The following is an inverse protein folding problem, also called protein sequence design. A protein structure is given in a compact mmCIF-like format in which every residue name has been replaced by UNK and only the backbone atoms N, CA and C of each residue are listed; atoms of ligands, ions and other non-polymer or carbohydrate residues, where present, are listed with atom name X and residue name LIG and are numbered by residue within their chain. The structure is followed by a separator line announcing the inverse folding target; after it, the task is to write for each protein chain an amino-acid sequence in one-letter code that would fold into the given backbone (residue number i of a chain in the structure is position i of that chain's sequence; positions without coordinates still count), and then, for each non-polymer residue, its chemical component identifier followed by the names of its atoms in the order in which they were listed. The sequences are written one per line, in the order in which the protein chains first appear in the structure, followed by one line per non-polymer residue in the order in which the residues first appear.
data_IF_547687076505
#
_entry.id   IF_547687076505
#
_cell.length_a   1.000
_cell.length_b   1.000
_cell.length_c   1.000
_cell.angle_alpha   90.00
_cell.angle_beta   90.00
_cell.angle_gamma   90.00
#
_symmetry.space_group_name_H-M   'P 1'
#
loop_
_entity.id
_entity.type
_entity.pdbx_description
1 polymer ?
#
# COMPACT_ATOMS: atom_id res chain seq x y z
N UNK A 1 -9.28 7.90 -15.70
CA UNK A 1 -10.06 7.04 -14.70
C UNK A 1 -11.24 7.51 -14.24
N UNK A 2 -12.03 9.06 -14.71
CA UNK A 2 -12.89 9.25 -15.09
C UNK A 2 -14.43 8.07 -15.72
N UNK A 3 -13.88 7.55 -17.00
CA UNK A 3 -14.28 6.22 -17.84
C UNK A 3 -14.74 4.93 -16.66
N UNK A 4 -13.75 4.86 -15.81
CA UNK A 4 -13.45 3.60 -15.02
C UNK A 4 -14.76 3.81 -13.76
N UNK A 5 -14.69 5.37 -13.07
CA UNK A 5 -15.25 5.54 -12.11
C UNK A 5 -16.99 5.62 -12.52
N UNK A 6 -16.99 5.92 -13.51
CA UNK A 6 -19.00 5.73 -14.31
C UNK A 6 -19.06 4.84 -14.42
N UNK A 7 -18.47 3.58 -14.33
CA UNK A 7 -18.92 2.00 -14.25
C UNK A 7 -18.94 1.37 -13.23
N UNK A 8 -18.65 1.43 -12.14
CA UNK A 8 -18.75 1.78 -10.45
C UNK A 8 -20.07 1.78 -10.32
N UNK A 9 -20.74 3.16 -10.96
CA UNK A 9 -22.25 3.36 -10.82
C UNK A 9 -22.16 4.11 -9.46
N UNK A 10 -23.82 4.20 -9.10
CA UNK A 10 -23.73 5.45 -7.89
C UNK A 10 -23.27 4.65 -6.55
N UNK A 11 -23.19 3.63 -6.76
CA UNK A 11 -22.94 2.27 -5.43
C UNK A 11 -22.17 3.13 -4.23
N UNK A 12 -22.23 2.98 -2.72
CA UNK A 12 -21.72 3.64 -2.34
C UNK A 12 -20.36 2.29 -2.04
N UNK A 13 -19.33 2.70 -1.56
CA UNK A 13 -18.13 1.73 -1.33
C UNK A 13 -17.22 1.96 -0.14
N UNK A 14 -18.00 0.77 0.37
CA UNK A 14 -17.49 0.96 1.77
C UNK A 14 -16.07 0.90 2.48
N UNK A 15 -15.32 -0.40 1.06
CA UNK A 15 -13.79 -0.75 1.26
C UNK A 15 -13.52 -0.17 -0.06
N UNK A 16 -12.45 0.63 0.03
CA UNK A 16 -11.55 0.12 -1.42
C UNK A 16 -10.10 -0.06 -1.15
N UNK A 17 -9.60 -1.31 -1.78
CA UNK A 17 -8.02 -1.92 -1.65
C UNK A 17 -7.33 -1.81 -2.64
N UNK A 18 -6.47 -1.07 -2.58
CA UNK A 18 -5.65 -0.60 -3.23
C UNK A 18 -4.14 -2.00 -3.74
N UNK A 19 -4.68 -3.03 -4.44
CA UNK A 19 -3.84 -4.16 -3.87
C UNK A 19 -2.46 -4.24 -5.10
N UNK A 20 -3.06 -3.94 -6.63
CA UNK A 20 -2.32 -3.95 -7.89
C UNK A 20 -1.02 -2.78 -7.05
N UNK A 21 0.28 -4.01 -7.60
CA UNK A 21 1.86 -3.15 -7.46
C UNK A 21 2.80 -4.68 -9.15
N UNK A 22 3.73 -3.76 -8.67
CA UNK A 22 5.44 -4.45 -9.49
C UNK A 22 6.37 -4.34 -8.83
N UNK A 23 6.99 -5.18 -8.91
CA UNK A 23 8.19 -5.21 -7.92
C UNK A 23 9.41 -4.60 -8.79
N UNK A 24 9.18 -4.56 -9.89
CA UNK A 24 10.54 -3.80 -10.60
C UNK A 24 11.46 -4.38 -11.10
N UNK A 25 12.60 -4.24 -11.70
CA UNK A 25 13.71 -5.08 -11.49
C UNK A 25 14.51 -4.26 -10.93
N UNK A 26 15.75 -5.56 -10.20
CA UNK A 26 16.98 -5.46 -8.94
C UNK A 26 17.82 -4.94 -9.56
N UNK A 27 18.40 -3.76 -9.69
CA UNK A 27 19.51 -2.95 -10.15
C UNK A 27 20.12 -2.88 -9.44
N UNK A 28 21.49 -2.73 -9.17
CA UNK A 28 22.61 -1.71 -8.49
C UNK A 28 22.30 -0.57 -9.05
N UNK A 29 22.86 0.37 -7.88
CA UNK A 29 22.54 1.84 -8.31
C UNK A 29 23.19 2.02 -9.13
N UNK A 30 24.71 2.04 -9.78
CA UNK A 30 25.64 1.95 -10.49
C UNK A 30 24.98 1.69 -12.15
N UNK A 31 23.95 0.25 -12.46
CA UNK A 31 23.75 0.16 -13.22
C UNK A 31 22.20 0.23 -13.53
N UNK A 32 21.41 1.29 -12.76
CA UNK A 32 20.26 1.68 -12.67
C UNK A 32 19.36 2.00 -13.80
N UNK A 33 18.58 0.89 -14.35
CA UNK A 33 17.10 1.26 -15.23
C UNK A 33 16.15 2.39 -14.75
N UNK A 34 16.27 3.85 -15.01
CA UNK A 34 15.06 4.71 -14.77
C UNK A 34 14.19 4.74 -15.15
N UNK A 35 14.08 3.87 -16.54
CA UNK A 35 12.59 3.62 -17.20
C UNK A 35 12.14 2.60 -16.19
N UNK A 36 12.59 1.60 -16.05
CA UNK A 36 11.66 0.54 -15.14
C UNK A 36 11.69 1.16 -14.02
N UNK A 37 12.10 1.97 -13.42
CA UNK A 37 12.13 3.02 -11.98
C UNK A 37 10.96 3.66 -11.97
N UNK A 38 10.53 4.57 -13.31
CA UNK A 38 9.87 5.18 -13.20
C UNK A 38 8.10 4.75 -13.49
N UNK A 39 8.41 3.51 -14.31
CA UNK A 39 7.15 2.53 -14.32
C UNK A 39 6.54 2.06 -13.05
N UNK A 40 7.53 1.75 -12.19
CA UNK A 40 7.39 1.54 -11.19
C UNK A 40 6.69 1.93 -9.92
N UNK A 41 7.12 4.06 -9.80
CA UNK A 41 6.73 4.49 -9.58
C UNK A 41 5.48 4.53 -9.88
N UNK A 42 5.01 5.04 -11.40
CA UNK A 42 4.07 4.95 -11.73
C UNK A 42 3.03 4.09 -11.21
N UNK A 43 3.23 3.06 -11.22
CA UNK A 43 2.44 1.77 -11.20
C UNK A 43 1.65 1.74 -9.46
N UNK A 44 2.84 1.79 -8.65
CA UNK A 44 2.51 1.55 -6.94
C UNK A 44 2.48 2.79 -6.20
N UNK A 45 2.56 4.10 -6.64
CA UNK A 45 2.40 5.31 -6.06
C UNK A 45 1.10 5.91 -6.73
N UNK A 46 1.15 6.70 -7.99
CA UNK A 46 0.96 7.27 -8.56
C UNK A 46 -0.45 6.95 -9.06
N UNK A 47 -0.63 5.32 -9.67
CA UNK A 47 -1.82 4.60 -10.10
C UNK A 47 -2.93 4.69 -8.37
N UNK A 48 -2.29 4.06 -7.48
CA UNK A 48 -3.42 3.77 -6.29
C UNK A 48 -4.10 5.26 -5.89
N UNK A 49 -3.14 6.55 -5.73
CA UNK A 49 -3.74 8.05 -5.47
C UNK A 49 -4.45 8.40 -6.97
N UNK A 50 -4.20 7.91 -7.93
CA UNK A 50 -5.28 8.50 -9.38
C UNK A 50 -6.46 7.52 -8.98
N UNK A 51 -6.90 6.57 -8.95
CA UNK A 51 -7.73 5.28 -8.42
C UNK A 51 -8.69 6.12 -7.08
N UNK A 52 -7.89 5.73 -6.31
CA UNK A 52 -8.54 7.05 -5.14
C UNK A 52 -8.94 7.94 -4.98
N UNK A 53 -8.16 9.06 -5.71
CA UNK A 53 -8.92 10.55 -6.25
C UNK A 53 -10.70 10.12 -6.96
N UNK A 54 -9.94 9.47 -7.97
CA UNK A 54 -11.49 9.06 -8.66
C UNK A 54 -12.88 8.39 -8.06
N UNK A 55 -12.52 7.48 -6.97
CA UNK A 55 -13.68 6.72 -6.36
C UNK A 55 -14.36 7.26 -4.34
N UNK A 56 -13.13 8.21 -4.18
CA UNK A 56 -13.33 8.90 -2.73
C UNK A 56 -14.65 9.66 -2.90
N UNK A 57 -15.30 10.38 -3.45
CA UNK A 57 -16.76 11.08 -3.85
C UNK A 57 -17.52 9.30 -3.47
N UNK A 58 -17.53 8.05 -3.57
CA UNK A 58 -18.48 7.28 -3.68
C UNK A 58 -17.99 6.43 -2.26
N UNK A 59 -16.65 6.25 -1.52
CA UNK A 59 -16.21 5.66 -0.79
C UNK A 59 -16.54 6.85 0.73
N UNK A 60 -17.44 7.85 0.58
CA UNK A 60 -17.36 8.93 1.45
C UNK A 60 -19.06 8.65 1.48
N UNK A 61 -19.84 7.92 0.61
CA UNK A 61 -20.79 7.72 0.68
C UNK A 61 -21.23 6.47 1.32
N UNK A 62 -20.35 5.27 1.90
CA UNK A 62 -20.33 4.06 1.77
C UNK A 62 -20.43 4.28 3.72
N UNK A 63 -20.65 3.38 4.74
CA UNK A 63 -20.68 3.28 6.06
C UNK A 63 -19.51 3.35 6.66
N UNK A 64 -18.30 2.42 5.83
CA UNK A 64 -16.98 2.13 6.57
C UNK A 64 -16.25 3.37 6.33
N UNK A 65 -16.31 3.52 4.87
CA UNK A 65 -15.46 4.64 4.37
C UNK A 65 -14.07 4.24 4.40
N UNK A 66 -13.40 3.32 3.94
CA UNK A 66 -11.80 3.09 4.22
C UNK A 66 -11.21 2.60 3.44
N UNK A 67 -10.02 3.14 3.25
CA UNK A 67 -9.11 2.92 1.77
C UNK A 67 -8.01 2.64 2.68
N UNK A 68 -7.73 1.02 1.66
CA UNK A 68 -6.93 0.40 1.80
C UNK A 68 -5.12 0.53 0.85
N UNK A 69 -4.02 0.78 1.39
CA UNK A 69 -2.99 0.96 0.40
C UNK A 69 -2.27 -0.70 0.84
N UNK A 70 -1.92 -1.51 -0.48
CA UNK A 70 -0.96 -2.56 -0.47
C UNK A 70 0.55 -1.57 -0.18
N UNK A 71 1.32 -1.68 1.05
CA UNK A 71 2.54 -1.30 0.84
C UNK A 71 3.70 -2.47 0.78
N UNK A 72 4.77 -2.47 1.35
CA UNK A 72 5.59 -3.31 1.69
C UNK A 72 6.52 -3.02 3.36
N UNK A 73 7.19 -3.55 4.46
CA UNK A 73 7.97 -2.95 5.48
C UNK A 73 8.80 -2.87 4.59
N UNK A 74 9.50 -3.02 3.44
CA UNK A 74 10.63 -2.49 2.98
C UNK A 74 10.05 -1.07 2.52
N UNK A 75 9.45 -0.06 2.82
CA UNK A 75 9.45 1.30 2.54
C UNK A 75 9.33 2.05 3.36
N UNK A 76 9.93 1.13 5.47
CA UNK A 76 10.09 1.62 6.19
C UNK A 76 11.36 2.38 6.10
N UNK A 77 11.26 4.08 6.60
CA UNK A 77 12.88 4.58 6.33
C UNK A 77 13.46 4.07 7.33
N UNK A 78 13.33 3.82 8.56
CA UNK A 78 13.42 3.54 9.66
C UNK A 78 14.15 1.91 9.65
N UNK A 79 13.14 0.90 9.17
CA UNK A 79 14.11 -0.40 9.23
C UNK A 79 14.62 -1.27 8.12
N UNK A 80 15.03 0.36 7.49
CA UNK A 80 16.09 -0.24 6.04
C UNK A 80 17.41 0.26 6.79
N UNK A 81 18.03 -0.85 7.49
CA UNK A 81 18.98 -0.65 8.22
C UNK A 81 20.13 -1.86 7.69
N UNK A 82 21.58 -2.16 7.92
CA UNK A 82 22.29 -3.10 7.68
C UNK A 82 21.82 -4.68 7.87
N UNK A 83 20.62 -4.56 8.63
CA UNK A 83 20.33 -6.01 9.31
C UNK A 83 18.76 -6.56 8.08
N UNK A 84 18.54 -5.09 7.49
CA UNK A 84 17.51 -5.41 6.59
C UNK A 84 15.92 -5.68 6.91
N UNK A 85 14.89 -5.45 5.81
CA UNK A 85 13.64 -6.18 5.98
C UNK A 85 13.65 -7.42 5.23
N UNK A 86 12.97 -8.64 5.62
CA UNK A 86 12.66 -10.01 5.04
C UNK A 86 14.63 -10.37 4.92
N UNK A 87 15.81 -9.78 5.95
CA UNK A 87 16.63 -10.39 5.30
C UNK A 87 17.50 -9.55 4.28
N UNK A 88 16.71 -8.34 3.77
CA UNK A 88 17.55 -7.56 2.46
C UNK A 88 17.98 -6.04 3.19
N UNK A 89 18.97 -5.70 3.07
CA UNK A 89 19.51 -4.88 3.37
C UNK A 89 19.49 -3.45 2.56
N UNK A 90 19.17 -2.28 2.40
CA UNK A 90 19.37 -1.52 0.95
C UNK A 90 18.69 -2.52 -0.20
N UNK A 91 19.11 -1.74 -1.47
CA UNK A 91 18.77 -2.15 -2.58
C UNK A 91 17.25 -1.85 -3.28
N UNK A 92 16.41 -3.05 -4.32
CA UNK A 92 15.52 -2.12 -4.65
C UNK A 92 14.77 -1.00 -4.86
N UNK A 93 15.82 -0.11 -5.05
CA UNK A 93 15.21 1.31 -5.26
C UNK A 93 13.85 1.38 -5.25
N UNK A 94 14.02 0.90 -6.82
CA UNK A 94 12.34 1.66 -7.46
C UNK A 94 11.55 1.23 -6.96
N UNK A 95 11.22 -0.13 -6.20
CA UNK A 95 10.33 -1.00 -4.94
C UNK A 95 9.99 -0.17 -3.85
N UNK A 96 11.59 0.60 -3.17
CA UNK A 96 11.28 1.08 -2.07
C UNK A 96 10.77 2.41 -1.86
N UNK A 97 11.47 2.70 -2.92
CA UNK A 97 11.05 4.49 -3.24
C UNK A 97 9.42 4.68 -3.73
N UNK A 98 9.00 3.27 -4.43
CA UNK A 98 7.66 3.66 -4.76
C UNK A 98 6.78 3.37 -3.28
N UNK A 99 6.82 2.43 -2.85
CA UNK A 99 5.78 1.87 -1.57
C UNK A 99 6.22 3.41 -0.49
N UNK A 100 7.54 3.57 -0.78
CA UNK A 100 7.38 4.65 0.29
C UNK A 100 6.80 5.95 0.13
N UNK A 101 6.48 6.77 -1.42
CA UNK A 101 6.16 7.34 -2.00
C UNK A 101 4.58 7.62 -2.12
N UNK A 102 4.10 6.08 -1.69
CA UNK A 102 2.94 5.51 -1.66
C UNK A 102 2.45 5.87 -0.18
N UNK A 103 3.37 5.15 0.77
CA UNK A 103 3.09 5.59 2.28
C UNK A 103 3.21 7.22 2.41
N UNK A 104 3.42 8.51 1.53
CA UNK A 104 3.50 9.64 2.03
C UNK A 104 2.02 10.21 1.25
N UNK A 105 1.86 9.64 -0.04
CA UNK A 105 0.84 9.59 -0.05
C UNK A 105 -0.71 9.55 0.31
N UNK A 106 -0.49 8.61 1.04
CA UNK A 106 -1.75 7.99 1.60
C UNK A 106 -1.77 8.86 3.22
N UNK A 107 -0.24 9.17 3.42
CA UNK A 107 -0.70 10.17 4.84
C UNK A 107 -1.46 11.42 4.88
N UNK A 108 -1.02 11.97 3.70
CA UNK A 108 -1.77 13.04 2.94
C UNK A 108 -2.77 12.90 2.88
N UNK A 109 -3.77 11.91 2.29
CA UNK A 109 -4.83 11.61 2.28
C UNK A 109 -5.82 11.66 3.38
N UNK A 110 -5.00 10.80 4.73
CA UNK A 110 -5.38 10.59 6.16
C UNK A 110 -5.77 12.16 6.74
N UNK A 111 -5.11 13.21 6.39
CA UNK A 111 -4.94 14.24 6.84
C UNK A 111 -6.21 14.96 6.13
N UNK A 112 -5.92 14.96 4.96
CA UNK A 112 -7.20 16.09 3.99
C UNK A 112 -8.95 15.64 4.11
N UNK A 113 -8.92 14.49 4.33
CA UNK A 113 -10.25 13.57 4.06
C UNK A 113 -10.55 12.85 6.08
N UNK A 114 -9.73 13.69 7.10
CA UNK A 114 -10.02 13.55 8.56
C UNK A 114 -11.35 13.74 8.64
N UNK A 115 -11.88 14.90 8.61
CA UNK A 115 -13.44 15.94 8.81
C UNK A 115 -14.49 15.02 8.12
N UNK A 116 -14.17 14.70 7.07
CA UNK A 116 -15.23 13.74 5.93
C UNK A 116 -15.36 12.47 6.52
N UNK A 117 -14.69 12.07 7.54
CA UNK A 117 -15.02 10.51 8.36
C UNK A 117 -14.04 9.63 7.32
N UNK A 118 -13.31 9.65 6.38
CA UNK A 118 -12.28 9.24 6.14
C UNK A 118 -11.79 7.86 6.38
N UNK A 119 -11.29 6.76 6.66
CA UNK A 119 -10.66 6.09 7.13
C UNK A 119 -9.29 5.93 6.32
N UNK A 120 -7.92 5.51 5.86
CA UNK A 120 -7.14 5.09 5.86
C UNK A 120 -5.76 4.71 6.02
N UNK A 121 -5.04 3.63 5.32
CA UNK A 121 -3.94 2.98 5.73
C UNK A 121 -3.09 2.71 4.80
N UNK A 122 -1.84 2.16 5.16
CA UNK A 122 -0.83 1.11 4.55
C UNK A 122 -0.90 0.16 5.22
N UNK A 123 -0.85 -1.31 4.52
CA UNK A 123 -0.95 -2.05 5.37
C UNK A 123 0.67 -3.31 4.13
N UNK A 124 1.65 -3.19 5.25
CA UNK A 124 2.58 -4.45 4.83
C UNK A 124 1.73 -6.11 4.53
N UNK A 125 1.68 -6.96 3.22
CA UNK A 125 1.44 -7.47 3.91
C UNK A 125 2.36 -9.01 4.14
N UNK A 126 3.67 -8.78 5.19
CA UNK A 126 4.78 -9.69 4.83
C UNK A 126 5.14 -9.99 3.82
N UNK A 127 6.12 -11.16 3.82
CA UNK A 127 6.69 -11.50 2.36
C UNK A 127 6.33 -12.93 2.47
N UNK A 128 5.29 -12.92 1.08
CA UNK A 128 4.03 -13.87 0.95
C UNK A 128 4.32 -14.75 0.01
N UNK A 129 4.11 -15.97 -0.18
CA UNK A 129 4.30 -16.77 -1.37
C UNK A 129 3.13 -16.66 -2.76
N UNK A 130 4.01 -15.27 -3.24
CA UNK A 130 3.45 -15.34 -4.39
C UNK A 130 4.21 -15.51 -5.43
N UNK A 131 4.17 -15.26 -7.04
CA UNK A 131 5.08 -15.13 -8.30
C UNK A 131 5.73 -13.81 -7.66
N UNK A 132 5.56 -12.84 -6.87
CA UNK A 132 6.41 -11.36 -6.83
C UNK A 132 7.42 -12.04 -5.53
N UNK A 133 6.77 -12.52 -4.25
CA UNK A 133 7.41 -13.23 -3.59
C UNK A 133 8.29 -14.33 -3.53
N UNK A 134 7.73 -15.52 -4.31
CA UNK A 134 8.56 -16.08 -4.88
C UNK A 134 8.05 -17.70 -3.20
N UNK A 135 8.99 -18.36 -3.55
CA UNK A 135 8.26 -19.46 -3.07
C UNK A 135 9.59 -20.29 -1.38
N UNK A 136 10.16 -19.58 -1.61
CA UNK A 136 10.53 -19.42 0.06
C UNK A 136 10.32 -18.32 1.03
N UNK A 137 9.17 -17.49 0.16
CA UNK A 137 8.65 -16.65 1.19
C UNK A 137 7.86 -17.36 2.56
N UNK A 138 8.23 -16.87 4.04
CA UNK A 138 7.64 -17.78 5.01
C UNK A 138 6.24 -17.49 4.97
N UNK A 139 5.50 -16.54 4.37
CA UNK A 139 3.72 -16.29 4.85
C UNK A 139 2.90 -16.67 3.92
N UNK A 140 1.82 -17.43 4.23
CA UNK A 140 1.04 -17.99 3.09
C UNK A 140 0.09 -16.81 3.06
N UNK A 141 -0.60 -17.08 1.37
CA UNK A 141 -1.37 -16.20 1.25
C UNK A 141 -2.48 -16.14 1.69
N UNK A 142 -2.79 -17.43 2.21
CA UNK A 142 -4.50 -17.48 3.32
C UNK A 142 -4.20 -16.36 4.60
N UNK A 143 -3.07 -16.85 5.14
CA UNK A 143 -2.56 -16.62 6.26
C UNK A 143 -1.98 -15.04 6.89
N UNK A 144 -1.65 -14.11 5.37
CA UNK A 144 -1.90 -12.88 5.32
C UNK A 144 -3.09 -12.10 4.84
N UNK A 145 -3.51 -12.54 4.14
CA UNK A 145 -5.16 -11.84 3.97
C UNK A 145 -6.05 -11.94 5.22
N UNK A 146 -5.61 -13.25 5.62
CA UNK A 146 -6.89 -13.41 6.83
C UNK A 146 -6.32 -12.26 8.15
N UNK A 147 -5.07 -12.28 7.92
CA UNK A 147 -4.41 -11.17 8.96
C UNK A 147 -4.64 -9.51 8.61
N UNK A 148 -4.65 -9.42 6.90
CA UNK A 148 -4.73 -8.04 6.68
C UNK A 148 -6.56 -7.54 7.20
N UNK A 149 -7.45 -8.63 6.45
CA UNK A 149 -8.99 -8.70 6.97
C UNK A 149 -8.99 -8.20 8.28
N UNK A 150 -8.38 -8.85 9.46
CA UNK A 150 -8.45 -8.49 10.85
C UNK A 150 -8.14 -6.56 11.24
N UNK A 151 -6.99 -6.41 10.55
CA UNK A 151 -6.41 -5.29 10.51
C UNK A 151 -7.59 -4.33 10.43
N UNK A 152 -8.02 -4.09 8.75
CA UNK A 152 -9.17 -3.85 8.24
C UNK A 152 -10.33 -3.15 8.44
N UNK A 153 -10.68 -4.62 9.23
CA UNK A 153 -12.23 -4.54 10.13
C UNK A 153 -11.79 -3.39 11.62
N UNK A 154 -10.50 -3.38 12.20
CA UNK A 154 -10.28 -3.11 12.95
C UNK A 154 -9.97 -1.31 12.68
N UNK A 155 -10.07 -0.83 11.35
CA UNK A 155 -9.57 0.50 11.06
C UNK A 155 -10.57 1.81 12.06
N UNK A 156 -10.82 3.01 12.68
CA UNK A 156 -11.00 3.24 12.77
C UNK A 156 -10.52 4.86 12.56
N UNK A 157 -11.13 6.34 12.75
CA UNK A 157 -10.72 7.20 13.02
C UNK A 157 -9.00 7.47 13.88
N UNK A 158 -9.11 6.91 14.65
CA UNK A 158 -8.05 7.13 15.85
C UNK A 158 -6.70 6.42 15.36
N UNK A 159 -6.60 5.36 14.73
CA UNK A 159 -5.48 4.60 13.77
C UNK A 159 -5.27 5.13 12.52
N UNK A 160 -6.20 5.75 11.89
CA UNK A 160 -6.49 6.52 10.39
C UNK A 160 -4.99 6.88 10.14
N UNK A 161 -4.37 6.65 9.16
CA UNK A 161 -3.15 7.06 8.51
C UNK A 161 -1.63 6.77 9.16
N UNK A 162 -1.98 5.31 9.72
CA UNK A 162 -1.01 4.41 9.90
C UNK A 162 -0.68 3.27 8.78
N UNK A 163 0.32 2.59 9.75
CA UNK A 163 1.26 1.62 8.78
C UNK A 163 1.26 0.35 9.93
N UNK A 164 0.98 -0.38 9.08
CA UNK A 164 0.85 -2.01 10.17
C UNK A 164 1.51 -2.59 9.09
N UNK A 165 1.41 -4.40 9.68
CA UNK A 165 1.85 -5.38 9.13
C UNK A 165 0.67 -5.99 8.87
N UNK A 166 0.60 -7.43 8.66
CA UNK A 166 -0.81 -8.28 8.20
C UNK A 166 -1.10 -8.79 9.48
N UNK A 167 -0.43 -8.33 10.75
CA UNK A 167 -0.36 -9.39 11.86
C UNK A 167 -0.71 -8.02 13.30
N UNK A 168 -0.79 -6.84 12.72
CA UNK A 168 -1.93 -5.78 13.28
C UNK A 168 -0.50 -4.94 14.17
N UNK A 169 0.92 -5.34 14.07
CA UNK A 169 1.45 -4.85 14.29
C UNK A 169 2.05 -3.29 13.32
N UNK A 170 2.10 -2.13 14.43
CA UNK A 170 2.46 -0.72 13.75
C UNK A 170 3.67 -1.05 13.51
N UNK A 171 4.12 -0.67 11.95
CA UNK A 171 5.63 -0.79 11.63
C UNK A 171 5.86 1.14 11.70
N UNK A 172 7.20 1.57 11.88
CA UNK A 172 7.85 2.70 11.59
C UNK A 172 7.86 3.08 9.73
N UNK A 173 7.98 4.34 10.12
CA UNK A 173 8.03 5.01 8.21
C UNK A 173 8.77 5.07 8.20
#
# INVERSE_FOLDING_TARGET
MKAFASRVGEAPVDVLINNAGIGGKWHPLVDMDFEDMSQVMETNAVGPIRLSSALIPFVLKGNTRKIVHLTTHMASLADNTPAGVYGIAGGAYAYRMSKAALNAGMRTMAVDFREQGLITAVLSPGWVQTDMGGKMAPTRVEDSVQGMLRVIDELTLVNSGRFFDYQGKELPW
#
